data_IF_625267555116
#
_entry.id   IF_625267555116
#
_cell.length_a   1.000
_cell.length_b   1.000
_cell.length_c   1.000
_cell.angle_alpha   90.00
_cell.angle_beta   90.00
_cell.angle_gamma   90.00
#
_symmetry.space_group_name_H-M   'P 1'
#
loop_
_entity.id
_entity.type
_entity.pdbx_description
1 polymer ?
#
# COMPACT_ATOMS: atom_id res chain seq x y z
N UNK A 1 -56.73 92.19 -2.01
CA UNK A 1 -55.73 91.48 -2.49
C UNK A 1 -55.66 90.35 -1.98
N UNK A 2 -55.36 89.39 -3.13
CA UNK A 2 -55.22 88.08 -3.09
C UNK A 2 -53.90 87.83 -2.64
N UNK A 3 -53.51 86.84 -1.89
CA UNK A 3 -51.88 86.78 -1.71
C UNK A 3 -51.80 84.93 -2.37
N UNK A 4 -51.49 85.16 -3.82
CA UNK A 4 -51.61 83.64 -4.32
C UNK A 4 -50.40 82.74 -4.01
N UNK A 5 -50.18 81.97 -3.36
CA UNK A 5 -49.16 81.00 -3.16
C UNK A 5 -49.10 80.01 -4.31
N UNK A 6 -47.91 80.09 -4.57
CA UNK A 6 -46.93 79.39 -5.29
C UNK A 6 -46.76 77.93 -5.06
N UNK A 7 -47.77 76.97 -5.51
CA UNK A 7 -47.10 75.55 -4.60
C UNK A 7 -46.52 74.94 -5.60
N UNK A 8 -45.09 74.73 -4.78
CA UNK A 8 -44.29 73.69 -5.59
C UNK A 8 -44.86 72.02 -6.30
N UNK A 9 -44.81 72.08 -7.53
CA UNK A 9 -44.84 70.75 -8.57
C UNK A 9 -43.68 69.97 -8.20
N UNK A 10 -43.84 69.03 -6.66
CA UNK A 10 -42.54 68.12 -6.38
C UNK A 10 -42.92 67.02 -7.86
N UNK A 11 -41.84 66.77 -8.29
CA UNK A 11 -42.15 65.76 -9.62
C UNK A 11 -43.10 64.09 -8.62
N UNK A 12 -43.35 63.31 -9.29
CA UNK A 12 -43.65 62.11 -8.79
C UNK A 12 -42.56 61.57 -8.26
N UNK A 13 -42.40 61.07 -7.21
CA UNK A 13 -40.76 60.33 -6.79
C UNK A 13 -41.00 58.83 -7.40
N UNK A 14 -40.52 59.36 -8.78
CA UNK A 14 -40.05 57.90 -9.62
C UNK A 14 -38.58 57.33 -8.45
N UNK A 15 -39.12 56.71 -7.19
CA UNK A 15 -37.97 55.62 -6.65
C UNK A 15 -38.14 54.40 -7.91
N UNK A 16 -37.04 54.82 -8.68
CA UNK A 16 -36.67 53.62 -9.63
C UNK A 16 -36.63 52.52 -8.65
N UNK A 17 -37.40 51.96 -7.58
CA UNK A 17 -37.45 50.53 -7.42
C UNK A 17 -36.85 49.73 -8.93
N UNK A 18 -35.49 49.60 -8.69
CA UNK A 18 -35.01 48.80 -9.51
C UNK A 18 -35.63 47.52 -9.37
N UNK A 19 -36.98 47.28 -10.15
CA UNK A 19 -37.52 45.85 -10.12
C UNK A 19 -36.14 45.24 -11.12
N UNK A 20 -35.81 44.80 -10.22
CA UNK A 20 -33.91 43.63 -10.30
C UNK A 20 -34.85 42.90 -10.72
N UNK A 21 -34.52 42.46 -12.22
CA UNK A 21 -35.62 41.30 -12.74
C UNK A 21 -34.96 40.15 -12.01
N UNK A 22 -36.29 38.98 -11.31
CA UNK A 22 -35.56 37.81 -10.24
C UNK A 22 -35.02 36.69 -11.14
N UNK A 23 -34.75 36.97 -12.41
CA UNK A 23 -33.87 36.70 -13.06
C UNK A 23 -32.62 36.38 -13.00
N UNK A 24 -31.85 37.83 -13.11
CA UNK A 24 -30.81 38.63 -13.05
C UNK A 24 -30.20 37.91 -11.65
N UNK A 25 -31.30 38.00 -10.49
CA UNK A 25 -30.53 37.58 -8.91
C UNK A 25 -30.65 36.04 -9.37
N UNK A 26 -31.12 35.12 -10.29
CA UNK A 26 -31.27 34.04 -9.65
C UNK A 26 -29.80 33.67 -10.80
N UNK A 27 -29.32 34.48 -11.63
CA UNK A 27 -28.13 34.52 -13.13
C UNK A 27 -27.12 34.58 -12.06
N UNK A 28 -27.27 35.59 -11.40
CA UNK A 28 -26.15 36.07 -10.48
C UNK A 28 -25.41 34.93 -8.87
N UNK A 29 -26.84 34.69 -8.63
CA UNK A 29 -26.62 33.18 -7.46
C UNK A 29 -25.93 32.11 -8.05
N UNK A 30 -26.34 31.72 -9.01
CA UNK A 30 -26.05 30.49 -10.08
C UNK A 30 -24.13 30.55 -10.90
N UNK A 31 -23.90 31.86 -10.70
CA UNK A 31 -22.55 32.19 -11.44
C UNK A 31 -22.19 32.27 -10.10
N UNK A 32 -22.26 32.45 -8.31
CA UNK A 32 -21.44 32.64 -7.27
C UNK A 32 -21.47 31.53 -7.05
N UNK A 33 -22.24 30.37 -7.05
CA UNK A 33 -22.26 28.85 -6.60
C UNK A 33 -21.29 28.05 -7.63
N UNK A 34 -20.96 28.39 -8.93
CA UNK A 34 -20.34 28.06 -9.82
C UNK A 34 -18.75 28.47 -9.76
N UNK A 35 -18.66 29.47 -8.77
CA UNK A 35 -17.54 30.12 -8.38
C UNK A 35 -17.07 29.15 -6.76
N UNK A 36 -18.00 29.40 -6.29
CA UNK A 36 -17.72 28.50 -5.06
C UNK A 36 -17.36 26.97 -5.57
N UNK A 37 -18.09 26.51 -6.50
CA UNK A 37 -17.80 24.92 -6.61
C UNK A 37 -16.52 25.03 -7.25
N UNK A 38 -16.45 25.69 -8.20
CA UNK A 38 -14.48 25.68 -8.95
C UNK A 38 -13.96 25.83 -7.52
N UNK A 39 -13.76 26.81 -6.80
CA UNK A 39 -12.71 27.12 -5.45
C UNK A 39 -12.96 25.90 -5.16
N UNK A 40 -13.92 24.78 -4.23
CA UNK A 40 -13.90 23.76 -3.79
C UNK A 40 -13.33 22.62 -4.82
N UNK A 41 -13.49 22.83 -5.79
CA UNK A 41 -12.75 21.48 -6.49
C UNK A 41 -11.29 21.94 -6.87
N UNK A 42 -11.00 22.98 -6.96
CA UNK A 42 -9.55 23.57 -6.73
C UNK A 42 -8.68 23.14 -5.70
N UNK A 43 -9.28 23.33 -4.55
CA UNK A 43 -8.79 23.08 -3.07
C UNK A 43 -9.15 21.38 -2.99
N UNK A 44 -9.98 20.61 -3.00
CA UNK A 44 -9.91 19.53 -3.22
C UNK A 44 -8.48 18.84 -3.84
N UNK A 45 -8.84 19.31 -5.35
CA UNK A 45 -7.50 18.72 -6.49
C UNK A 45 -6.05 19.17 -5.30
N UNK A 46 -5.68 20.81 -4.73
CA UNK A 46 -4.54 20.60 -4.20
C UNK A 46 -4.44 19.99 -3.13
N UNK A 47 -5.37 19.79 -2.59
CA UNK A 47 -5.00 18.58 -0.85
C UNK A 47 -4.62 17.26 -1.74
N UNK A 48 -5.31 16.43 -2.66
CA UNK A 48 -5.39 15.48 -3.37
C UNK A 48 -3.77 15.33 -4.09
N UNK A 49 -3.10 16.42 -4.58
CA UNK A 49 -1.87 16.83 -5.03
C UNK A 49 -1.15 16.67 -3.82
N UNK A 50 -1.04 17.21 -3.12
CA UNK A 50 -0.78 17.40 -2.04
C UNK A 50 -0.48 16.03 -1.33
N UNK A 51 -1.28 15.41 -0.43
CA UNK A 51 -1.79 14.41 0.24
C UNK A 51 -1.53 12.96 -0.50
N UNK A 52 -1.39 13.22 -1.55
CA UNK A 52 -1.15 12.06 -2.41
C UNK A 52 -2.04 10.33 -1.87
N UNK A 53 -3.03 10.30 -1.48
CA UNK A 53 -3.86 9.34 -0.57
C UNK A 53 -2.96 7.72 -1.55
N UNK A 54 -3.22 7.61 -3.07
CA UNK A 54 -2.91 7.17 -3.77
C UNK A 54 -1.63 6.48 -3.17
N UNK A 55 -0.97 6.56 -2.93
CA UNK A 55 1.02 6.93 -2.70
C UNK A 55 0.60 6.00 -1.04
N UNK A 56 0.15 6.73 -0.45
CA UNK A 56 -0.09 5.80 1.11
C UNK A 56 -0.79 4.54 0.96
N UNK A 57 -2.08 4.60 0.37
CA UNK A 57 -2.67 3.59 0.00
C UNK A 57 -2.38 2.60 -0.79
N UNK A 58 -1.23 2.79 -1.56
CA UNK A 58 -0.14 1.73 -2.17
C UNK A 58 0.81 0.87 -1.68
N UNK A 59 1.36 1.53 -1.02
CA UNK A 59 2.44 1.65 0.25
C UNK A 59 1.93 0.65 1.35
N UNK A 60 0.51 0.60 1.53
CA UNK A 60 -0.04 -0.20 2.66
C UNK A 60 -0.22 -1.58 2.06
N UNK A 61 -1.18 -1.08 0.95
CA UNK A 61 -1.08 -2.63 0.34
C UNK A 61 0.56 -3.61 -0.36
N UNK A 62 1.26 -2.73 -0.54
CA UNK A 62 2.74 -3.63 -1.40
C UNK A 62 2.94 -3.97 0.01
N UNK A 63 2.77 -3.59 1.18
CA UNK A 63 2.83 -4.04 2.59
C UNK A 63 2.64 -5.38 3.22
N UNK A 64 1.30 -5.31 2.46
CA UNK A 64 0.30 -6.23 2.82
C UNK A 64 1.13 -7.46 2.01
N UNK A 65 0.86 -7.39 1.10
CA UNK A 65 1.70 -8.29 -0.07
C UNK A 65 3.05 -8.75 -0.20
N UNK A 66 3.73 -7.56 0.50
CA UNK A 66 5.19 -8.15 0.81
C UNK A 66 5.05 -9.48 1.75
N UNK A 67 4.48 -9.28 3.04
CA UNK A 67 3.71 -9.82 3.98
C UNK A 67 3.45 -11.27 3.72
N UNK A 68 2.36 -11.32 2.89
CA UNK A 68 1.83 -12.36 2.38
C UNK A 68 2.73 -13.35 1.53
N UNK A 69 3.34 -12.87 0.54
CA UNK A 69 4.85 -13.00 0.08
C UNK A 69 6.17 -13.73 0.79
N UNK A 70 6.31 -13.14 2.03
CA UNK A 70 7.46 -13.34 3.38
C UNK A 70 6.62 -14.83 3.61
N UNK A 71 5.47 -15.29 4.34
CA UNK A 71 4.56 -16.17 4.57
C UNK A 71 4.56 -17.39 3.34
N UNK A 72 4.68 -17.01 2.48
CA UNK A 72 4.68 -17.62 0.95
C UNK A 72 6.25 -18.53 0.80
N UNK A 73 6.82 -17.98 0.93
CA UNK A 73 8.70 -18.42 0.54
C UNK A 73 8.71 -19.00 1.70
N UNK A 74 8.60 -19.08 3.11
CA UNK A 74 8.98 -19.99 3.81
C UNK A 74 8.16 -21.05 4.00
N UNK A 75 7.00 -21.02 3.90
CA UNK A 75 5.62 -22.20 3.26
C UNK A 75 6.60 -23.09 2.56
N UNK A 76 7.04 -22.57 1.40
CA UNK A 76 7.66 -23.41 0.31
C UNK A 76 8.99 -24.11 0.30
N UNK A 77 9.81 -22.90 1.32
CA UNK A 77 11.24 -23.56 2.16
C UNK A 77 10.94 -24.70 2.47
N UNK A 78 9.97 -24.98 3.87
CA UNK A 78 9.38 -25.94 4.54
C UNK A 78 9.13 -27.22 3.65
N UNK A 79 7.70 -27.13 2.66
CA UNK A 79 7.74 -28.05 1.72
C UNK A 79 8.78 -28.86 1.31
N UNK A 80 9.81 -28.18 0.52
CA UNK A 80 10.85 -28.22 0.00
C UNK A 80 12.11 -29.38 0.65
N UNK A 81 12.20 -28.66 2.36
CA UNK A 81 13.13 -29.25 2.78
C UNK A 81 12.61 -30.54 3.35
N UNK A 82 11.07 -30.79 3.45
CA UNK A 82 10.49 -31.65 4.43
C UNK A 82 10.50 -33.17 2.84
N UNK A 83 10.30 -32.73 1.15
CA UNK A 83 10.54 -33.25 0.43
C UNK A 83 12.03 -33.73 0.10
N UNK A 84 12.51 -33.06 0.63
CA UNK A 84 14.23 -33.81 0.63
C UNK A 84 15.02 -34.37 1.94
N UNK A 85 13.75 -33.89 2.80
CA UNK A 85 15.01 -35.01 4.30
C UNK A 85 13.69 -36.64 3.76
N UNK A 86 12.20 -36.27 3.49
CA UNK A 86 11.74 -37.61 3.21
C UNK A 86 12.44 -38.53 2.03
N UNK A 87 13.05 -37.88 1.26
CA UNK A 87 14.48 -38.50 0.38
C UNK A 87 15.12 -38.95 1.02
N UNK A 88 15.54 -38.58 2.52
CA UNK A 88 17.02 -39.23 3.32
C UNK A 88 16.98 -40.55 3.24
N UNK A 89 18.09 -41.75 2.34
CA UNK A 89 18.12 -42.82 2.99
C UNK A 89 17.78 -43.46 4.54
N UNK A 90 17.59 -44.11 4.83
CA UNK A 90 17.45 -44.88 6.08
C UNK A 90 19.46 -45.13 5.74
N UNK A 91 19.61 -45.77 7.43
CA UNK A 91 20.57 -46.12 7.72
C UNK A 91 21.42 -47.56 6.91
N UNK A 92 22.29 -47.64 6.02
CA UNK A 92 22.70 -48.43 5.38
C UNK A 92 22.75 -48.36 4.03
N UNK A 93 21.82 -47.15 3.45
CA UNK A 93 21.48 -46.57 1.51
C UNK A 93 22.76 -46.21 0.97
N UNK A 94 22.40 -46.11 -0.36
CA UNK A 94 23.40 -45.56 -1.38
C UNK A 94 23.24 -44.23 -0.80
N UNK A 95 24.74 -43.71 -0.85
CA UNK A 95 25.48 -42.49 -1.20
C UNK A 95 25.25 -41.49 -2.42
N UNK A 96 24.64 -42.08 -3.13
CA UNK A 96 23.63 -41.31 -4.31
C UNK A 96 22.62 -40.95 -3.62
N UNK A 97 21.37 -41.53 -3.29
CA UNK A 97 20.65 -40.68 -2.69
C UNK A 97 20.65 -39.77 -1.44
N UNK A 98 21.69 -39.83 -0.85
CA UNK A 98 22.07 -38.79 0.29
C UNK A 98 22.39 -37.57 -0.32
N UNK A 99 23.42 -38.06 -1.46
CA UNK A 99 23.56 -36.25 -2.43
C UNK A 99 22.23 -35.81 -2.59
N UNK A 100 21.66 -36.81 -3.51
CA UNK A 100 20.42 -36.13 -4.00
C UNK A 100 19.33 -34.81 -3.41
N UNK A 101 19.60 -35.73 -1.80
CA UNK A 101 18.75 -35.09 -0.92
C UNK A 101 19.68 -33.94 -0.40
N UNK A 102 20.73 -33.81 -0.56
CA UNK A 102 21.64 -32.68 -0.18
C UNK A 102 21.31 -31.52 -1.19
N UNK A 103 21.60 -32.67 -2.63
CA UNK A 103 21.40 -31.10 -3.78
C UNK A 103 20.20 -30.48 -3.61
N UNK A 104 19.04 -31.10 -3.27
CA UNK A 104 17.54 -30.20 -3.49
C UNK A 104 17.64 -29.47 -1.93
N UNK A 105 18.26 -29.88 -0.91
CA UNK A 105 18.15 -29.19 0.31
C UNK A 105 19.03 -27.91 -0.05
N UNK A 106 19.99 -27.55 -0.33
CA UNK A 106 21.06 -26.91 -0.56
C UNK A 106 20.18 -25.43 -2.01
N UNK A 107 19.39 -26.25 -3.36
CA UNK A 107 18.35 -25.60 -3.80
C UNK A 107 17.62 -24.79 -3.49
N UNK A 108 16.56 -25.45 -2.42
CA UNK A 108 15.66 -24.81 -1.62
C UNK A 108 16.35 -23.58 -0.89
N UNK A 109 17.28 -23.92 -0.28
CA UNK A 109 17.73 -22.89 0.36
C UNK A 109 18.74 -21.86 -0.26
N UNK A 110 19.15 -22.13 -1.35
CA UNK A 110 19.48 -21.19 -2.55
C UNK A 110 18.46 -20.18 -2.89
N UNK A 111 16.81 -20.87 -3.13
CA UNK A 111 15.72 -19.89 -3.72
C UNK A 111 15.12 -19.07 -2.43
N UNK A 112 15.21 -19.82 -1.54
CA UNK A 112 14.59 -19.03 -0.39
C UNK A 112 15.77 -17.56 -0.21
N UNK A 113 17.05 -18.15 0.04
CA UNK A 113 17.77 -16.72 -0.06
C UNK A 113 17.62 -15.53 -0.75
N UNK A 114 17.18 -15.84 -2.18
CA UNK A 114 17.30 -15.46 -3.13
C UNK A 114 16.27 -14.44 -2.83
N UNK A 115 14.60 -15.02 -2.85
CA UNK A 115 13.65 -14.43 -2.84
C UNK A 115 13.89 -14.00 -1.24
N UNK A 116 13.73 -14.07 -0.20
CA UNK A 116 13.71 -13.20 0.96
C UNK A 116 14.83 -12.06 1.10
N UNK A 117 15.67 -12.09 0.40
CA UNK A 117 16.65 -10.78 -0.05
C UNK A 117 15.47 -9.96 -0.99
N UNK A 118 14.76 -10.31 -1.87
CA UNK A 118 14.03 -9.68 -2.25
C UNK A 118 12.92 -8.74 -1.35
N UNK A 119 12.51 -9.93 -0.17
CA UNK A 119 11.30 -8.89 0.93
C UNK A 119 12.01 -8.05 2.22
N UNK A 120 13.45 -8.28 2.42
CA UNK A 120 13.93 -7.79 3.16
C UNK A 120 14.44 -6.01 2.39
N UNK A 121 14.97 -6.10 1.44
CA UNK A 121 15.73 -5.06 0.20
C UNK A 121 14.57 -4.50 -0.70
N UNK A 122 13.58 -4.12 -0.18
CA UNK A 122 12.64 -3.38 -1.43
C UNK A 122 13.27 -2.25 -2.18
N UNK A 123 13.98 -1.31 -1.49
CA UNK A 123 14.60 -0.35 -2.05
C UNK A 123 15.29 -0.36 -3.30
N UNK A 124 16.15 -1.60 -3.63
CA UNK A 124 16.38 -2.12 -4.45
C UNK A 124 15.86 -2.39 -5.94
N UNK A 125 14.48 -2.33 -5.91
CA UNK A 125 13.84 -2.73 -6.92
C UNK A 125 13.06 -1.82 -7.28
N UNK A 126 12.99 -0.53 -6.57
CA UNK A 126 12.68 0.81 -6.65
C UNK A 126 12.19 1.44 -7.84
N UNK A 127 12.71 1.36 -9.20
CA UNK A 127 12.11 1.49 -10.29
C UNK A 127 10.47 1.14 -10.75
N UNK A 128 9.76 2.01 -10.58
CA UNK A 128 8.61 2.38 -10.61
C UNK A 128 7.21 1.18 -10.69
N UNK A 129 6.34 1.26 -11.06
CA UNK A 129 4.76 0.64 -11.26
C UNK A 129 4.65 -0.83 -10.85
N UNK A 130 5.74 -1.57 -11.13
CA UNK A 130 6.25 -2.82 -11.29
C UNK A 130 5.79 -3.78 -9.84
N UNK A 131 6.26 -2.99 -8.75
CA UNK A 131 6.50 -3.33 -7.90
C UNK A 131 5.65 -4.81 -6.72
N UNK A 132 3.88 -4.38 -7.75
CA UNK A 132 2.74 -5.11 -7.42
C UNK A 132 3.31 -6.75 -8.29
N UNK A 133 4.25 -6.60 -9.31
CA UNK A 133 3.96 -7.75 -9.45
C UNK A 133 5.35 -8.83 -8.97
N UNK A 134 6.44 -8.09 -8.21
CA UNK A 134 7.46 -8.61 -7.81
C UNK A 134 7.25 -9.53 -6.47
N UNK A 135 5.70 -9.29 -5.69
CA UNK A 135 5.33 -10.06 -4.66
C UNK A 135 4.07 -11.15 -4.78
N UNK A 136 3.99 -11.33 -6.08
CA UNK A 136 3.05 -11.71 -6.88
C UNK A 136 2.99 -13.35 -6.63
N UNK A 137 2.12 -13.57 -5.55
CA UNK A 137 2.07 -15.13 -5.44
C UNK A 137 0.20 -15.63 -6.26
N UNK A 138 1.02 -16.94 -7.18
CA UNK A 138 -0.01 -17.72 -7.61
C UNK A 138 -1.26 -18.54 -6.86
N UNK A 139 -2.69 -18.18 -6.85
CA UNK A 139 -3.18 -18.47 -6.13
C UNK A 139 -3.26 -20.03 -5.87
N UNK A 140 -2.74 -20.78 -6.96
CA UNK A 140 -2.84 -22.44 -7.02
C UNK A 140 -1.68 -22.79 -6.48
N UNK A 141 -0.38 -21.84 -6.53
CA UNK A 141 0.75 -22.50 -5.47
C UNK A 141 0.39 -22.18 -4.17
N UNK A 142 -0.51 -21.23 -3.57
CA UNK A 142 -1.04 -20.98 -2.35
C UNK A 142 -1.73 -21.90 -1.98
N UNK A 143 -2.85 -22.44 -2.59
CA UNK A 143 -3.41 -23.78 -2.90
C UNK A 143 -3.06 -24.77 -2.49
N UNK A 144 -2.07 -25.44 -3.38
CA UNK A 144 -1.04 -26.21 -3.07
C UNK A 144 -0.89 -26.74 -1.90
N UNK A 145 0.42 -25.74 -1.23
CA UNK A 145 1.04 -25.84 -0.06
C UNK A 145 -0.19 -25.68 1.21
N UNK A 146 -1.40 -25.11 0.54
CA UNK A 146 -2.68 -24.98 1.55
C UNK A 146 -3.08 -26.33 2.15
N UNK A 147 -3.40 -26.99 0.54
CA UNK A 147 -3.66 -28.79 0.75
C UNK A 147 -2.85 -29.57 0.97
N UNK A 148 -1.69 -29.28 1.12
CA UNK A 148 -0.49 -30.24 1.44
C UNK A 148 -0.13 -30.17 3.32
N UNK A 149 -0.98 -29.04 3.78
CA UNK A 149 -1.02 -28.50 5.42
C UNK A 149 -0.14 -27.73 5.68
N UNK A 150 0.68 -27.16 4.98
CA UNK A 150 1.67 -25.84 5.58
C UNK A 150 0.54 -24.24 5.90
N UNK A 151 -0.62 -24.49 5.58
CA UNK A 151 -1.42 -23.63 5.93
C UNK A 151 -1.75 -23.27 7.59
N UNK A 152 -1.64 -23.81 8.08
CA UNK A 152 -1.67 -24.50 9.74
C UNK A 152 -0.61 -23.81 10.47
N UNK A 153 0.44 -23.64 9.99
CA UNK A 153 1.63 -23.20 10.34
C UNK A 153 1.56 -21.49 10.50
N UNK A 154 0.52 -21.68 11.61
CA UNK A 154 0.16 -19.98 12.15
C UNK A 154 1.32 -19.21 12.34
N UNK A 155 2.31 -19.21 11.77
CA UNK A 155 3.60 -18.34 11.57
C UNK A 155 3.84 -17.20 11.08
N UNK A 156 3.83 -15.56 11.71
CA UNK A 156 3.88 -14.70 10.66
C UNK A 156 5.43 -14.66 10.72
N UNK A 157 5.98 -14.33 9.24
CA UNK A 157 7.69 -14.36 9.02
C UNK A 157 7.51 -12.74 8.92
N UNK A 158 7.81 -12.34 10.26
CA UNK A 158 8.96 -10.97 10.29
C UNK A 158 10.24 -10.82 9.79
N UNK A 159 10.27 -9.36 9.15
CA UNK A 159 11.61 -9.58 8.50
C UNK A 159 12.72 -9.51 9.09
N UNK A 160 12.65 -9.37 10.24
CA UNK A 160 13.47 -9.91 11.62
C UNK A 160 14.41 -11.19 11.51
N UNK A 161 12.89 -11.89 11.63
CA UNK A 161 12.89 -13.67 11.31
C UNK A 161 13.68 -13.99 10.12
N UNK A 162 13.23 -13.26 9.16
CA UNK A 162 14.08 -13.65 7.39
C UNK A 162 15.72 -13.45 7.99
N UNK A 163 15.61 -11.85 8.25
CA UNK A 163 17.13 -11.66 8.20
C UNK A 163 17.96 -12.43 9.47
N UNK A 164 17.52 -12.92 10.50
CA UNK A 164 18.17 -14.30 11.64
C UNK A 164 18.04 -15.43 10.69
N UNK A 165 17.83 -16.08 9.78
CA UNK A 165 17.95 -17.21 8.94
C UNK A 165 18.41 -16.81 7.65
N UNK A 166 19.17 -15.30 7.09
CA UNK A 166 19.62 -15.48 6.32
C UNK A 166 21.58 -15.26 6.67
N UNK A 167 21.31 -14.53 7.90
CA UNK A 167 22.61 -13.90 8.64
C UNK A 167 22.37 -14.16 9.83
N UNK A 168 22.64 -15.94 10.17
CA UNK A 168 22.68 -16.43 11.87
C UNK A 168 23.60 -15.60 12.64
N UNK A 169 24.58 -15.19 11.80
CA UNK A 169 25.77 -14.07 12.87
C UNK A 169 25.25 -12.98 13.45
N UNK A 170 24.81 -12.45 13.09
CA UNK A 170 23.77 -10.86 13.17
C UNK A 170 23.45 -10.67 14.80
N UNK A 171 22.69 -11.81 14.83
CA UNK A 171 21.75 -12.05 15.89
C UNK A 171 22.72 -12.19 17.17
N UNK A 172 23.65 -12.84 17.16
CA UNK A 172 24.67 -12.76 18.05
C UNK A 172 24.92 -11.66 18.56
N UNK A 173 24.57 -10.33 18.38
CA UNK A 173 25.06 -9.23 19.02
C UNK A 173 24.29 -8.44 19.98
N UNK A 174 24.36 -8.73 21.46
CA UNK A 174 23.18 -8.28 22.20
C UNK A 174 23.04 -7.06 21.98
N UNK A 175 22.12 -5.99 21.73
CA UNK A 175 22.19 -4.38 21.67
C UNK A 175 22.26 -3.78 23.22
N UNK A 176 23.53 -3.57 23.77
CA UNK A 176 24.46 -3.55 24.60
C UNK A 176 24.60 -1.67 24.01
N UNK A 177 23.18 -1.11 23.72
CA UNK A 177 23.10 -0.11 23.46
C UNK A 177 21.57 0.61 24.02
N UNK A 178 20.90 -0.04 24.80
CA UNK A 178 19.65 1.07 25.58
C UNK A 178 19.77 1.33 27.63
N UNK A 179 21.03 2.27 27.41
CA UNK A 179 21.04 2.77 28.55
C UNK A 179 22.47 3.81 28.43
N UNK A 180 21.46 4.94 28.91
CA UNK A 180 22.00 6.52 28.82
C UNK A 180 22.60 6.70 27.26
N UNK A 181 21.81 8.03 27.22
CA UNK A 181 21.04 9.29 27.68
C UNK A 181 19.99 9.88 27.82
#
# INVERSE_FOLDING_TARGET
MTVTYLIPIYPPDSRFTLDWDDSVEASLLLALGFLVLMQLILLIYIVLAHFQPCTLYRQQLNESYRRRYGNFIFRRLLAQLDRAFGHRPGAGQELSSCLEAKRMAQLAIRLFCRDSTKVLYPEYELDSSAASDAYFVLEDEEAELNSAGYASVNFDVTDAFLESLLYPKRTDIPSKNKAKS
#
